data_IF_523584800657
#
_entry.id   IF_523584800657
#
_cell.length_a   1.000
_cell.length_b   1.000
_cell.length_c   1.000
_cell.angle_alpha   90.00
_cell.angle_beta   90.00
_cell.angle_gamma   90.00
#
_symmetry.space_group_name_H-M   'P 1'
#
loop_
_entity.id
_entity.type
_entity.pdbx_description
1 polymer ?
#
# COMPACT_ATOMS: atom_id res chain seq x y z
N UNK A 1 -31.67 -49.23 -49.65
CA UNK A 1 -30.64 -48.22 -49.03
C UNK A 1 -31.49 -46.64 -48.63
N UNK A 2 -31.58 -46.26 -47.84
CA UNK A 2 -31.83 -45.00 -47.14
C UNK A 2 -32.34 -44.73 -45.98
N UNK A 3 -31.27 -45.40 -45.03
CA UNK A 3 -31.64 -45.14 -43.25
C UNK A 3 -30.63 -44.82 -42.77
N UNK A 4 -29.92 -43.86 -43.35
CA UNK A 4 -28.37 -44.00 -42.32
C UNK A 4 -27.74 -42.36 -41.61
N UNK A 5 -28.86 -41.58 -41.79
CA UNK A 5 -28.38 -40.29 -41.82
C UNK A 5 -28.61 -38.91 -40.96
N UNK A 6 -29.74 -39.65 -39.88
CA UNK A 6 -30.62 -39.36 -39.00
C UNK A 6 -29.68 -39.00 -37.13
N UNK A 7 -29.25 -39.75 -37.17
CA UNK A 7 -28.13 -39.96 -35.79
C UNK A 7 -27.15 -39.06 -35.49
N UNK A 8 -26.74 -37.66 -35.87
CA UNK A 8 -25.14 -37.61 -35.69
C UNK A 8 -25.88 -36.13 -35.16
N UNK A 9 -27.48 -35.55 -35.13
CA UNK A 9 -27.36 -34.32 -34.86
C UNK A 9 -27.70 -34.31 -33.24
N UNK A 10 -27.93 -34.77 -32.47
CA UNK A 10 -28.30 -34.64 -31.36
C UNK A 10 -26.53 -34.45 -30.33
N UNK A 11 -25.74 -35.35 -30.63
CA UNK A 11 -24.16 -35.04 -30.23
C UNK A 11 -24.13 -33.69 -30.27
N UNK A 12 -24.21 -33.09 -31.66
CA UNK A 12 -23.60 -31.74 -31.74
C UNK A 12 -24.18 -30.76 -31.10
N UNK A 13 -25.56 -30.61 -30.89
CA UNK A 13 -26.18 -29.86 -30.43
C UNK A 13 -25.42 -29.68 -28.75
N UNK A 14 -25.50 -30.85 -27.89
CA UNK A 14 -24.58 -30.95 -26.73
C UNK A 14 -23.74 -30.30 -26.58
N UNK A 15 -22.68 -30.71 -27.47
CA UNK A 15 -21.35 -30.45 -27.13
C UNK A 15 -21.14 -28.86 -27.54
N UNK A 16 -21.92 -28.36 -28.65
CA UNK A 16 -21.93 -27.06 -28.97
C UNK A 16 -22.97 -26.09 -27.61
N UNK A 17 -23.54 -26.69 -26.57
CA UNK A 17 -23.81 -26.12 -25.58
C UNK A 17 -23.28 -26.12 -24.61
N UNK A 18 -22.86 -26.80 -24.37
CA UNK A 18 -21.58 -27.20 -23.26
C UNK A 18 -20.40 -26.43 -23.72
N UNK A 19 -20.04 -26.32 -24.78
CA UNK A 19 -18.49 -25.33 -25.32
C UNK A 19 -19.21 -23.48 -25.10
N UNK A 20 -20.48 -22.93 -25.08
CA UNK A 20 -21.38 -22.31 -24.92
C UNK A 20 -21.26 -21.69 -23.13
N UNK A 21 -21.57 -22.59 -22.77
CA UNK A 21 -22.10 -22.48 -21.02
C UNK A 21 -20.24 -22.51 -20.53
N UNK A 22 -19.44 -23.47 -21.50
CA UNK A 22 -18.05 -23.20 -21.00
C UNK A 22 -17.35 -21.72 -21.02
N UNK A 23 -17.58 -21.13 -22.05
CA UNK A 23 -17.50 -19.95 -22.28
C UNK A 23 -17.62 -18.76 -21.91
N UNK A 24 -19.25 -18.51 -21.53
CA UNK A 24 -19.70 -17.72 -20.49
C UNK A 24 -19.63 -17.61 -19.13
N UNK A 25 -19.30 -18.75 -18.55
CA UNK A 25 -18.96 -18.84 -17.42
C UNK A 25 -17.42 -17.78 -16.96
N UNK A 26 -16.95 -17.64 -17.95
CA UNK A 26 -15.19 -16.83 -17.89
C UNK A 26 -15.73 -14.79 -17.90
N UNK A 27 -16.19 -14.59 -18.79
CA UNK A 27 -16.65 -13.52 -18.54
C UNK A 27 -17.56 -12.82 -17.46
N UNK A 28 -18.51 -13.55 -17.20
CA UNK A 28 -19.18 -13.62 -15.71
C UNK A 28 -17.83 -13.07 -14.35
N UNK A 29 -17.16 -14.64 -14.48
CA UNK A 29 -15.76 -14.42 -13.40
C UNK A 29 -15.11 -13.47 -13.54
N UNK A 30 -14.53 -13.20 -14.64
CA UNK A 30 -13.69 -12.06 -15.09
C UNK A 30 -14.23 -10.67 -14.56
N UNK A 31 -15.62 -10.16 -14.68
CA UNK A 31 -16.01 -8.93 -14.18
C UNK A 31 -15.62 -9.27 -12.83
N UNK A 32 -16.77 -10.07 -11.99
CA UNK A 32 -16.24 -10.44 -10.38
C UNK A 32 -14.76 -9.90 -9.64
N UNK A 33 -13.95 -10.61 -10.93
CA UNK A 33 -12.60 -10.15 -10.66
C UNK A 33 -11.63 -9.15 -10.29
N UNK A 34 -11.99 -8.08 -11.76
CA UNK A 34 -11.88 -6.71 -11.26
C UNK A 34 -13.06 -5.96 -11.03
N UNK A 35 -13.89 -6.09 -10.44
CA UNK A 35 -14.66 -5.03 -9.31
C UNK A 35 -15.07 -6.15 -8.62
N UNK A 36 -14.13 -6.45 -7.49
CA UNK A 36 -13.98 -7.33 -6.61
C UNK A 36 -15.43 -6.91 -4.94
N UNK A 37 -16.40 -7.04 -4.67
CA UNK A 37 -17.35 -6.82 -3.70
C UNK A 37 -17.07 -6.10 -2.23
N UNK A 38 -15.56 -6.70 -2.18
CA UNK A 38 -15.05 -6.73 -0.93
C UNK A 38 -13.67 -6.15 -1.57
N UNK A 39 -13.35 -5.04 -0.69
CA UNK A 39 -12.32 -4.04 -0.53
C UNK A 39 -11.40 -4.07 0.09
N UNK A 40 -10.05 -3.98 0.40
CA UNK A 40 -9.70 -4.00 1.41
C UNK A 40 -8.69 -2.87 1.35
N UNK A 41 -9.09 -1.92 2.45
CA UNK A 41 -8.77 -0.76 2.94
C UNK A 41 -7.90 -0.34 4.12
N UNK A 42 -6.84 -0.07 3.48
CA UNK A 42 -5.81 0.63 5.00
C UNK A 42 -6.37 1.56 5.90
N UNK A 43 -6.28 1.31 7.34
CA UNK A 43 -6.68 2.76 7.73
C UNK A 43 -5.45 3.23 8.49
N UNK A 44 -4.94 3.81 8.58
CA UNK A 44 -4.02 4.35 9.41
C UNK A 44 -4.16 4.88 10.68
N UNK A 45 -3.74 4.33 12.27
CA UNK A 45 -4.44 4.65 13.13
C UNK A 45 -3.20 4.92 13.79
N UNK A 46 -3.56 6.65 14.90
CA UNK A 46 -2.19 7.46 15.06
C UNK A 46 -2.02 6.65 16.66
N UNK A 47 -0.74 6.13 17.14
CA UNK A 47 -0.06 5.39 18.25
C UNK A 47 0.59 6.30 18.82
N UNK A 48 0.97 7.22 18.23
CA UNK A 48 1.71 8.42 19.17
C UNK A 48 2.72 8.79 18.25
N UNK A 49 4.12 9.55 18.88
CA UNK A 49 5.01 10.25 18.29
C UNK A 49 6.42 10.26 18.90
N UNK A 50 7.01 10.74 18.25
CA UNK A 50 8.69 10.71 18.61
C UNK A 50 9.55 11.96 17.89
N UNK A 51 10.54 12.44 18.54
CA UNK A 51 11.23 13.11 17.56
C UNK A 51 12.95 12.43 17.48
N UNK A 52 13.09 12.34 16.26
CA UNK A 52 14.53 12.15 15.78
C UNK A 52 15.81 13.11 15.94
N UNK A 53 16.49 12.79 16.89
CA UNK A 53 17.78 13.37 17.72
C UNK A 53 19.24 13.45 16.89
N UNK A 54 19.44 11.59 16.57
CA UNK A 54 20.11 11.50 15.67
C UNK A 54 20.50 10.69 15.25
N UNK A 55 21.32 10.03 14.06
CA UNK A 55 21.54 8.92 13.71
C UNK A 55 23.11 8.13 13.65
N UNK A 56 22.75 7.87 13.34
CA UNK A 56 24.17 6.34 13.28
C UNK A 56 24.06 5.11 12.76
N UNK A 57 25.57 4.59 12.49
CA UNK A 57 25.59 3.28 11.40
C UNK A 57 26.26 1.99 12.22
N UNK A 58 25.28 1.05 12.63
CA UNK A 58 26.15 -0.01 13.27
C UNK A 58 27.46 -0.34 12.80
N UNK A 59 27.89 -0.74 13.38
CA UNK A 59 29.47 -0.58 12.81
C UNK A 59 30.34 -2.15 12.45
N UNK A 60 29.26 -3.00 13.74
CA UNK A 60 29.48 -4.47 13.74
C UNK A 60 28.23 -5.55 13.91
N UNK A 61 27.89 -6.97 13.41
CA UNK A 61 26.77 -7.34 13.69
C UNK A 61 26.49 -8.12 14.89
N UNK A 62 25.53 -7.19 15.41
CA UNK A 62 24.99 -7.73 16.74
C UNK A 62 23.57 -7.89 16.64
N UNK A 63 23.06 -9.09 16.91
CA UNK A 63 21.43 -9.74 16.60
C UNK A 63 20.74 -9.13 17.17
N UNK A 64 19.80 -8.59 17.15
CA UNK A 64 18.95 -8.58 15.23
C UNK A 64 19.34 -7.62 14.70
N UNK A 65 20.35 -6.60 14.98
CA UNK A 65 21.15 -5.61 13.91
C UNK A 65 21.98 -6.18 13.06
N UNK A 66 22.37 -5.91 11.93
CA UNK A 66 23.70 -6.03 10.76
C UNK A 66 24.53 -4.62 10.91
N UNK A 67 25.82 -4.78 11.01
CA UNK A 67 26.72 -4.08 10.37
C UNK A 67 26.40 -3.05 8.90
N UNK A 68 25.93 -1.77 8.74
CA UNK A 68 25.92 -0.73 8.14
C UNK A 68 24.79 -0.45 8.28
N UNK A 69 24.00 -1.24 8.85
CA UNK A 69 22.31 -0.65 9.27
C UNK A 69 22.06 0.76 9.43
N UNK A 70 21.69 1.52 9.37
CA UNK A 70 21.36 3.18 9.51
C UNK A 70 20.27 2.96 10.72
N UNK A 71 20.80 3.53 11.98
CA UNK A 71 19.97 3.47 13.28
C UNK A 71 19.73 5.28 13.14
N UNK A 72 18.45 5.33 13.20
CA UNK A 72 17.56 6.46 13.37
C UNK A 72 17.49 6.77 14.86
N UNK A 73 18.07 7.92 15.65
CA UNK A 73 17.54 7.76 17.05
C UNK A 73 16.49 8.89 17.45
N UNK A 74 15.31 8.71 17.93
CA UNK A 74 14.48 9.25 18.88
C UNK A 74 14.99 9.19 20.36
N UNK A 75 14.16 10.13 20.78
CA UNK A 75 14.23 10.13 22.31
C UNK A 75 13.44 9.45 22.90
N UNK A 76 12.58 8.32 22.71
CA UNK A 76 12.27 6.89 23.24
C UNK A 76 12.33 5.83 22.60
N UNK A 77 12.66 6.00 21.20
CA UNK A 77 12.82 4.87 19.85
C UNK A 77 13.94 4.87 19.31
N UNK A 78 14.11 3.94 19.02
CA UNK A 78 15.06 3.64 17.96
C UNK A 78 14.49 2.62 16.55
N UNK A 79 14.80 3.59 15.55
CA UNK A 79 14.50 3.15 13.97
C UNK A 79 15.57 2.18 13.50
N UNK A 80 15.77 0.72 13.42
CA UNK A 80 16.78 0.38 12.39
C UNK A 80 16.50 0.25 11.32
N UNK A 81 16.96 0.81 10.72
CA UNK A 81 16.70 0.61 8.67
C UNK A 81 16.89 -0.31 8.21
N UNK A 82 16.35 -1.18 7.66
CA UNK A 82 16.86 -2.00 6.81
C UNK A 82 18.03 -1.78 5.79
N UNK A 83 18.76 -2.90 5.91
CA UNK A 83 20.24 -2.57 5.02
C UNK A 83 20.07 -2.31 3.74
N UNK A 84 18.91 -2.98 2.87
CA UNK A 84 18.83 -2.27 1.77
C UNK A 84 18.77 -1.34 1.33
N UNK A 85 18.03 -0.31 2.51
CA UNK A 85 17.45 0.99 2.32
C UNK A 85 18.10 2.13 2.86
N UNK A 86 19.41 1.64 4.23
CA UNK A 86 20.33 2.31 4.91
C UNK A 86 21.63 2.81 4.35
N UNK A 87 21.67 2.22 3.07
CA UNK A 87 23.19 3.02 2.15
C UNK A 87 22.18 4.38 1.47
N UNK A 88 21.05 4.12 0.65
CA UNK A 88 20.53 5.37 0.01
C UNK A 88 19.92 6.77 0.96
N UNK A 89 19.38 6.08 2.16
CA UNK A 89 19.41 7.45 3.29
C UNK A 89 20.46 7.91 4.01
N UNK A 90 21.23 7.03 4.13
CA UNK A 90 22.78 7.66 4.72
C UNK A 90 23.35 8.73 3.98
N UNK A 91 23.39 7.96 2.28
CA UNK A 91 23.81 9.19 1.76
C UNK A 91 23.17 10.48 1.13
N UNK A 92 21.71 10.68 1.75
CA UNK A 92 21.08 11.52 1.64
C UNK A 92 21.25 12.23 2.66
N UNK A 93 21.35 11.92 4.19
CA UNK A 93 21.41 12.47 5.36
C UNK A 93 22.96 12.71 5.41
N UNK A 94 23.94 12.15 5.21
CA UNK A 94 25.25 13.27 5.11
C UNK A 94 25.57 13.94 3.93
N UNK A 95 24.55 14.06 3.37
CA UNK A 95 24.45 14.97 2.09
C UNK A 95 25.14 15.88 2.39
N UNK A 96 26.16 17.30 1.86
CA UNK A 96 26.73 18.38 2.22
C UNK A 96 25.91 19.62 1.49
N UNK A 97 24.84 19.37 2.39
CA UNK A 97 23.42 20.73 1.39
C UNK A 97 23.61 21.76 2.23
N UNK A 98 23.31 22.79 2.03
CA UNK A 98 23.28 23.58 2.79
C UNK A 98 21.87 24.03 4.46
N UNK A 99 20.59 23.66 3.51
CA UNK A 99 19.26 23.41 3.55
C UNK A 99 19.16 22.11 4.04
N UNK A 100 18.22 21.91 5.10
CA UNK A 100 17.08 20.89 5.06
C UNK A 100 16.51 20.67 4.29
N UNK A 101 16.33 19.34 3.82
CA UNK A 101 14.68 18.44 3.21
C UNK A 101 13.81 19.09 4.15
N UNK A 102 12.52 19.13 3.12
CA UNK A 102 11.10 19.28 3.32
C UNK A 102 10.84 17.79 3.24
N UNK A 103 9.95 17.31 4.31
CA UNK A 103 9.17 16.37 3.96
C UNK A 103 7.62 16.48 3.87
N UNK A 104 7.70 15.79 2.41
CA UNK A 104 6.19 15.91 1.47
C UNK A 104 5.46 14.61 1.24
N UNK A 105 4.24 15.19 0.32
CA UNK A 105 3.46 13.75 -0.46
C UNK A 105 4.51 13.85 -1.25
N UNK A 106 4.09 12.86 -1.95
CA UNK A 106 4.50 11.98 -3.47
C UNK A 106 4.58 12.92 -4.32
N UNK A 107 3.73 13.76 -4.77
CA UNK A 107 3.27 15.07 -5.36
C UNK A 107 4.57 16.21 -5.11
N UNK A 108 4.86 16.31 -4.03
CA UNK A 108 5.95 17.31 -3.59
C UNK A 108 5.01 18.50 -2.78
N UNK A 109 3.81 18.84 -3.22
CA UNK A 109 3.04 19.70 -2.74
C UNK A 109 2.40 20.24 -1.80
N UNK A 110 2.33 19.03 -0.86
CA UNK A 110 1.97 19.03 0.66
C UNK A 110 3.01 18.93 1.82
N UNK A 111 3.35 19.82 2.24
CA UNK A 111 4.78 19.41 3.45
C UNK A 111 4.01 18.60 4.61
N UNK A 112 4.35 17.88 5.11
CA UNK A 112 4.58 16.95 6.16
C UNK A 112 5.53 17.75 7.56
N UNK A 113 4.57 18.05 8.60
CA UNK A 113 5.28 18.23 9.77
C UNK A 113 6.37 17.35 10.81
N UNK A 114 5.69 15.96 10.08
CA UNK A 114 6.05 14.35 11.10
C UNK A 114 6.33 13.73 10.42
N UNK A 115 7.58 12.98 10.34
CA UNK A 115 7.94 11.86 9.49
C UNK A 115 6.61 10.69 9.67
N UNK A 116 6.37 9.87 8.53
CA UNK A 116 5.03 9.13 9.20
C UNK A 116 6.06 7.72 9.50
N UNK A 117 5.80 6.98 10.09
CA UNK A 117 6.47 5.55 10.49
C UNK A 117 5.10 5.04 10.52
N UNK A 118 5.18 3.76 9.68
CA UNK A 118 3.76 2.69 9.59
C UNK A 118 4.19 1.86 10.51
N UNK A 119 3.81 0.90 11.47
CA UNK A 119 3.83 -0.31 11.94
C UNK A 119 2.87 -1.42 11.41
N UNK A 120 3.31 -2.37 11.53
CA UNK A 120 2.77 -3.71 11.46
C UNK A 120 1.73 -3.93 12.23
N UNK A 121 0.21 -4.23 11.84
CA UNK A 121 -0.86 -4.70 12.75
C UNK A 121 -0.19 -5.74 13.74
N UNK A 122 0.23 -6.55 13.47
CA UNK A 122 0.30 -8.20 13.98
C UNK A 122 1.55 -7.89 15.39
N UNK A 123 2.85 -7.63 14.46
CA UNK A 123 3.70 -7.51 15.42
C UNK A 123 4.39 -5.93 16.15
N UNK A 124 3.97 -5.08 15.49
CA UNK A 124 4.14 -3.40 16.07
C UNK A 124 5.52 -2.99 16.16
N UNK A 125 6.52 -3.75 15.38
CA UNK A 125 7.70 -3.35 15.80
C UNK A 125 8.50 -3.65 14.38
N UNK A 126 7.56 -4.37 13.62
CA UNK A 126 8.31 -3.63 12.32
C UNK A 126 7.30 -2.76 11.46
N UNK A 127 8.56 -1.57 11.11
CA UNK A 127 7.25 -0.56 10.04
C UNK A 127 7.38 -0.71 8.56
N UNK A 128 7.00 0.03 7.66
CA UNK A 128 6.95 0.15 6.48
C UNK A 128 6.49 1.73 6.31
N UNK A 129 7.54 2.81 5.74
CA UNK A 129 7.22 3.88 5.56
C UNK A 129 7.78 4.31 4.20
N UNK A 130 7.34 5.55 3.52
CA UNK A 130 8.01 5.94 2.48
C UNK A 130 8.01 7.28 2.60
N UNK A 131 9.34 7.83 2.95
CA UNK A 131 9.63 9.35 2.77
C UNK A 131 9.77 10.48 1.86
N UNK A 132 9.21 11.33 1.38
CA UNK A 132 8.87 11.99 0.01
C UNK A 132 10.11 13.06 0.56
N UNK A 133 11.26 13.59 0.13
CA UNK A 133 12.47 14.54 0.07
C UNK A 133 12.23 15.53 -0.66
N UNK A 134 11.73 17.00 -0.56
CA UNK A 134 11.80 17.94 -1.27
C UNK A 134 12.95 19.19 -1.00
N UNK A 135 13.88 19.51 -1.77
CA UNK A 135 14.77 20.58 -1.58
C UNK A 135 14.59 21.43 -2.61
N UNK A 136 14.38 23.02 -2.06
CA UNK A 136 14.28 23.90 -2.80
C UNK A 136 15.46 25.09 -3.28
N UNK A 137 16.04 25.09 -4.46
CA UNK A 137 16.72 25.81 -4.60
C UNK A 137 17.09 25.92 -6.08
N UNK A 138 17.55 27.43 -7.06
CA UNK A 138 18.54 27.75 -7.96
C UNK A 138 19.80 27.46 -8.14
N UNK A 139 20.75 27.12 -7.06
CA UNK A 139 21.98 27.58 -6.95
C UNK A 139 22.47 26.13 -7.98
N UNK A 140 23.34 25.82 -8.89
CA UNK A 140 23.96 25.13 -9.98
C UNK A 140 24.48 24.30 -8.88
N UNK A 141 25.20 24.39 -7.96
CA UNK A 141 26.17 23.72 -7.36
C UNK A 141 25.27 22.49 -6.32
N UNK A 142 23.97 23.08 -6.25
CA UNK A 142 23.13 22.11 -5.00
C UNK A 142 22.48 21.30 -5.79
N UNK A 143 22.36 21.46 -7.19
CA UNK A 143 21.58 21.08 -8.17
C UNK A 143 22.51 19.96 -8.68
N UNK A 144 24.04 19.99 -8.62
CA UNK A 144 24.38 19.01 -9.21
C UNK A 144 24.74 18.16 -8.29
N UNK A 145 25.16 18.55 -6.38
CA UNK A 145 24.81 17.68 -5.43
C UNK A 145 23.25 16.80 -5.96
N UNK A 146 22.42 17.33 -5.71
CA UNK A 146 20.90 16.60 -5.67
C UNK A 146 20.91 15.98 -6.68
N UNK A 147 21.04 16.08 -8.39
CA UNK A 147 21.07 15.30 -9.14
C UNK A 147 21.92 13.90 -9.09
N UNK A 148 23.17 13.94 -8.43
CA UNK A 148 24.25 13.01 -7.77
C UNK A 148 23.25 11.99 -6.88
N UNK A 149 22.44 12.60 -6.38
CA UNK A 149 21.50 11.80 -5.07
C UNK A 149 20.47 11.23 -5.64
N UNK A 150 19.89 11.27 -7.10
CA UNK A 150 19.45 10.94 -7.55
C UNK A 150 17.51 11.63 -7.31
N UNK A 151 17.51 13.01 -7.12
CA UNK A 151 16.83 13.93 -7.12
C UNK A 151 16.34 14.23 -8.11
N UNK A 152 14.53 13.99 -8.65
CA UNK A 152 14.28 15.09 -9.69
C UNK A 152 13.92 16.12 -9.76
N UNK A 153 14.01 17.02 -11.13
CA UNK A 153 13.29 18.36 -10.81
C UNK A 153 11.85 18.17 -11.04
N UNK A 154 11.46 19.18 -9.85
CA UNK A 154 9.97 19.13 -10.26
C UNK A 154 8.91 20.42 -10.16
N UNK A 155 8.24 21.05 -10.70
CA UNK A 155 7.61 22.21 -10.99
C UNK A 155 7.07 22.34 -10.18
N UNK A 156 6.64 23.10 -8.41
CA UNK A 156 6.28 23.06 -7.51
C UNK A 156 5.65 24.63 -7.86
N UNK A 157 4.47 25.08 -8.20
CA UNK A 157 4.09 26.60 -8.41
C UNK A 157 4.99 27.16 -9.20
N UNK A 158 5.71 28.31 -8.99
CA UNK A 158 6.75 28.94 -9.73
C UNK A 158 8.48 28.87 -9.33
N UNK A 159 8.38 27.81 -8.36
CA UNK A 159 9.72 27.43 -7.62
C UNK A 159 10.73 26.53 -8.81
N UNK A 160 11.61 26.47 -8.74
CA UNK A 160 12.12 25.08 -9.15
C UNK A 160 12.20 23.94 -7.98
N UNK A 161 12.34 22.96 -7.96
CA UNK A 161 12.17 21.93 -6.52
C UNK A 161 12.57 20.54 -7.22
N UNK A 162 13.31 19.99 -6.27
CA UNK A 162 13.85 18.57 -6.46
C UNK A 162 13.32 17.52 -5.51
N UNK A 163 12.85 16.60 -5.86
CA UNK A 163 12.04 15.73 -4.68
C UNK A 163 12.44 14.62 -5.64
N UNK A 164 12.61 13.46 -4.19
CA UNK A 164 12.83 12.38 -4.13
C UNK A 164 11.70 11.34 -3.15
N UNK A 165 11.55 10.52 -3.41
CA UNK A 165 10.79 9.38 -2.70
C UNK A 165 11.69 8.23 -2.52
N UNK A 166 12.16 7.84 -0.96
CA UNK A 166 12.72 6.84 -0.31
C UNK A 166 12.02 6.05 0.19
N UNK A 167 12.05 4.62 0.28
CA UNK A 167 11.59 3.47 1.07
C UNK A 167 12.37 3.85 2.34
N UNK A 168 11.73 3.39 3.58
CA UNK A 168 11.80 3.50 5.20
C UNK A 168 11.46 2.17 5.85
N UNK A 169 11.95 0.84 5.68
CA UNK A 169 11.41 -0.22 6.17
C UNK A 169 12.23 -0.39 7.30
N UNK A 170 11.79 -1.06 8.26
CA UNK A 170 13.29 -1.61 9.73
C UNK A 170 12.19 -2.17 10.90
N UNK A 171 13.38 -2.09 11.69
CA UNK A 171 12.47 -2.36 13.17
C UNK A 171 12.48 -1.40 14.17
N UNK A 172 11.25 -1.42 14.89
CA UNK A 172 11.46 -0.32 16.09
C UNK A 172 11.82 -0.64 17.49
N UNK A 173 12.51 -0.16 18.25
CA UNK A 173 13.08 -0.84 19.53
C UNK A 173 12.74 0.70 20.58
N UNK A 174 12.54 -0.01 21.73
CA UNK A 174 12.98 0.86 22.70
C UNK A 174 14.46 1.45 23.21
N UNK A 175 14.80 2.73 22.92
CA UNK A 175 15.59 3.41 23.27
C UNK A 175 16.79 2.72 24.38
N UNK A 176 17.27 2.48 24.52
CA UNK A 176 18.25 1.76 25.43
C UNK A 176 18.67 3.21 26.11
N UNK A 177 19.11 3.35 27.73
CA UNK A 177 19.76 4.04 28.55
C UNK A 177 21.06 4.63 28.11
N UNK A 178 21.50 5.38 27.99
CA UNK A 178 22.89 6.25 27.86
C UNK A 178 24.07 5.74 26.69
N UNK A 179 23.10 5.88 25.94
CA UNK A 179 24.16 4.94 24.11
C UNK A 179 24.89 6.51 23.69
N UNK A 180 25.83 6.77 23.41
CA UNK A 180 26.40 7.35 23.31
C UNK A 180 26.50 7.29 21.02
N UNK A 181 26.15 8.67 21.20
CA UNK A 181 26.02 8.46 19.19
C UNK A 181 26.21 10.48 18.90
N UNK A 182 27.62 10.27 17.80
CA UNK A 182 28.20 10.93 16.95
C UNK A 182 27.60 12.36 16.83
N UNK A 183 26.65 11.66 15.74
CA UNK A 183 25.65 12.70 14.79
C UNK A 183 24.66 13.01 14.88
N UNK A 184 24.26 14.00 14.75
CA UNK A 184 22.81 14.73 15.75
C UNK A 184 22.42 15.26 14.57
N UNK A 185 21.57 15.43 13.99
CA UNK A 185 20.69 16.35 13.52
C UNK A 185 21.12 17.67 13.72
N UNK A 186 20.86 18.59 12.68
CA UNK A 186 20.39 20.04 13.33
C UNK A 186 19.60 20.59 13.87
N UNK A 187 18.74 20.33 14.01
CA UNK A 187 17.01 20.34 14.07
C UNK A 187 16.49 18.78 14.68
N UNK A 188 15.75 18.77 15.61
CA UNK A 188 14.90 17.51 15.87
C UNK A 188 13.91 17.52 15.01
N UNK A 189 13.52 16.31 14.35
CA UNK A 189 12.86 15.83 13.25
C UNK A 189 11.72 14.99 13.91
N UNK A 190 10.31 15.89 13.85
CA UNK A 190 9.42 14.58 14.55
C UNK A 190 8.97 13.83 13.62
N UNK A 191 8.65 12.87 14.50
CA UNK A 191 7.77 11.46 13.74
C UNK A 191 6.17 11.34 14.18
N UNK A 192 5.52 10.61 13.51
CA UNK A 192 4.09 10.69 13.35
C UNK A 192 4.47 9.02 13.26
N UNK A 193 3.95 8.10 14.74
CA UNK A 193 3.79 6.73 14.66
C UNK A 193 2.25 6.11 14.72
N UNK A 194 2.03 5.80 13.23
CA UNK A 194 0.81 4.66 13.15
C UNK A 194 1.11 3.47 13.52
N UNK A 195 -0.35 2.79 13.04
CA UNK A 195 -0.91 1.47 13.00
C UNK A 195 -1.64 1.12 12.39
N UNK A 196 -1.26 0.26 10.95
CA UNK A 196 -1.94 0.29 9.44
C UNK A 196 -2.70 -1.10 10.11
N UNK A 197 -4.26 -0.37 10.08
CA UNK A 197 -5.35 -1.91 10.08
C UNK A 197 -5.61 -1.88 8.87
N UNK A 198 -5.90 -3.40 8.37
CA UNK A 198 -6.18 -3.96 7.45
C UNK A 198 -7.82 -4.09 7.85
N UNK A 199 -8.77 -3.22 7.62
CA UNK A 199 -10.29 -2.99 6.86
C UNK A 199 -10.76 -4.26 5.39
N UNK A 200 -11.46 -4.99 5.66
CA UNK A 200 -12.32 -5.01 4.52
C UNK A 200 -13.46 -4.71 4.54
N UNK A 201 -13.86 -4.13 3.63
CA UNK A 201 -15.11 -3.12 3.32
C UNK A 201 -15.75 -3.68 1.77
N UNK A 202 -17.34 -3.64 2.28
CA UNK A 202 -17.97 -4.15 1.04
C UNK A 202 -18.11 -2.81 0.23
N UNK A 203 -17.75 -2.73 -1.13
CA UNK A 203 -18.51 -1.91 -2.25
C UNK A 203 -19.40 -1.81 -2.78
N UNK A 204 -20.49 -1.48 -2.28
CA UNK A 204 -21.64 -1.19 -3.17
C UNK A 204 -21.50 -0.48 -4.55
N UNK A 205 -20.52 0.27 -4.41
CA UNK A 205 -20.89 0.57 -6.00
C UNK A 205 -20.04 -0.45 -7.37
N UNK A 206 -19.08 -1.25 -6.66
CA UNK A 206 -18.77 -2.48 -7.39
C UNK A 206 -19.93 -3.91 -7.40
N UNK A 207 -20.44 -4.05 -6.41
CA UNK A 207 -21.97 -4.93 -6.09
C UNK A 207 -22.95 -4.52 -7.13
N UNK A 208 -23.30 -3.29 -7.25
CA UNK A 208 -24.21 -2.60 -8.01
C UNK A 208 -24.13 -2.55 -9.31
N UNK A 209 -22.83 -2.13 -9.89
CA UNK A 209 -22.08 -2.69 -11.24
C UNK A 209 -22.23 -3.64 -11.58
N UNK A 210 -21.48 -4.98 -10.93
CA UNK A 210 -22.05 -6.44 -11.37
C UNK A 210 -23.40 -6.98 -11.67
N UNK A 211 -24.22 -6.46 -10.45
CA UNK A 211 -25.71 -6.66 -10.78
C UNK A 211 -26.36 -5.82 -12.07
N UNK A 212 -25.89 -4.69 -12.48
CA UNK A 212 -26.18 -3.75 -13.10
C UNK A 212 -25.81 -4.49 -14.94
N UNK A 213 -24.38 -4.98 -14.74
CA UNK A 213 -23.92 -5.40 -15.77
C UNK A 213 -24.03 -7.60 -16.27
N UNK A 214 -24.62 -7.46 -15.02
CA UNK A 214 -24.72 -9.17 -15.65
C UNK A 214 -26.03 -9.78 -16.47
N UNK A 215 -26.88 -8.92 -16.65
CA UNK A 215 -27.77 -9.43 -17.80
C UNK A 215 -26.98 -9.12 -19.19
N UNK A 216 -26.27 -8.21 -19.18
CA UNK A 216 -25.39 -8.06 -20.57
C UNK A 216 -24.41 -8.74 -20.48
N UNK A 217 -23.53 -9.35 -19.60
CA UNK A 217 -23.05 -10.90 -19.79
C UNK A 217 -23.61 -11.68 -19.94
N UNK A 218 -24.71 -11.87 -19.38
CA UNK A 218 -24.78 -13.42 -19.35
C UNK A 218 -26.42 -13.30 -20.64
N UNK A 219 -26.17 -12.23 -21.46
CA UNK A 219 -26.64 -12.44 -22.67
C UNK A 219 -26.00 -12.38 -23.78
N UNK A 220 -24.72 -12.14 -23.75
CA UNK A 220 -23.39 -12.65 -24.25
C UNK A 220 -23.11 -14.06 -23.86
N UNK A 221 -23.42 -14.54 -23.01
CA UNK A 221 -22.62 -15.81 -22.64
C UNK A 221 -23.93 -16.84 -23.20
N UNK A 222 -24.96 -16.54 -22.67
CA UNK A 222 -26.10 -17.53 -23.40
C UNK A 222 -27.29 -16.95 -23.88
N UNK A 223 -27.33 -17.49 -25.57
CA UNK A 223 -29.01 -17.68 -26.17
C UNK A 223 -29.80 -18.14 -25.55
N UNK A 224 -30.64 -17.62 -24.21
CA UNK A 224 -31.60 -18.35 -23.87
C UNK A 224 -32.00 -17.96 -22.15
N UNK A 225 -32.33 -17.50 -22.66
CA UNK A 225 -33.53 -16.73 -20.88
C UNK A 225 -33.12 -17.34 -19.38
N UNK A 226 -32.21 -16.72 -18.67
CA UNK A 226 -32.12 -17.33 -17.21
C UNK A 226 -32.83 -16.41 -16.82
N UNK A 227 -34.14 -16.34 -15.94
CA UNK A 227 -34.95 -15.41 -15.68
C UNK A 227 -34.17 -15.58 -13.68
N UNK A 228 -33.38 -14.37 -13.42
CA UNK A 228 -32.88 -14.90 -11.50
C UNK A 228 -34.76 -14.27 -11.09
N UNK A 229 -34.75 -14.78 -10.73
CA UNK A 229 -35.84 -14.29 -9.44
C UNK A 229 -35.66 -13.33 -8.19
N UNK A 230 -36.19 -12.59 -7.97
CA UNK A 230 -36.10 -11.14 -6.64
C UNK A 230 -35.31 -12.03 -5.43
N UNK A 231 -35.80 -13.30 -5.56
CA UNK A 231 -35.27 -13.82 -4.41
C UNK A 231 -34.27 -14.39 -3.87
N UNK A 232 -33.23 -14.38 -5.50
CA UNK A 232 -31.14 -14.87 -5.28
C UNK A 232 -31.10 -13.94 -4.98
N UNK A 233 -31.38 -12.38 -5.31
CA UNK A 233 -31.06 -11.49 -5.04
C UNK A 233 -30.92 -10.94 -3.19
N UNK A 234 -32.24 -11.29 -2.79
CA UNK A 234 -32.03 -11.00 -1.59
C UNK A 234 -31.53 -11.92 -1.04
N UNK A 235 -31.56 -13.11 -0.86
CA UNK A 235 -30.75 -14.01 -0.39
C UNK A 235 -29.34 -13.64 -0.31
N UNK A 236 -28.64 -13.31 -1.25
CA UNK A 236 -27.45 -12.78 -1.58
C UNK A 236 -26.98 -11.69 -0.44
N UNK A 237 -28.11 -10.58 -0.53
CA UNK A 237 -27.81 -9.58 0.47
C UNK A 237 -27.89 -9.62 1.99
N UNK A 238 -28.95 -10.71 2.47
CA UNK A 238 -29.14 -10.92 3.71
C UNK A 238 -28.07 -11.57 4.17
N UNK A 239 -27.20 -12.64 3.41
CA UNK A 239 -25.87 -13.31 3.82
C UNK A 239 -25.07 -12.24 4.27
N UNK A 240 -24.82 -11.18 3.06
CA UNK A 240 -23.72 -10.65 3.60
C UNK A 240 -23.51 -8.90 4.44
N UNK A 241 -25.12 -8.89 4.82
CA UNK A 241 -25.24 -8.00 6.00
C UNK A 241 -25.54 -8.63 7.33
N UNK A 242 -25.22 -9.84 7.08
CA UNK A 242 -25.41 -10.71 8.69
C UNK A 242 -24.11 -11.07 9.33
N UNK A 243 -23.10 -10.36 8.65
CA UNK A 243 -21.47 -10.62 9.29
C UNK A 243 -20.94 -9.98 9.67
N UNK A 244 -21.63 -8.42 9.28
CA UNK A 244 -21.14 -7.36 10.30
C UNK A 244 -21.51 -6.96 11.74
N UNK A 245 -22.92 -7.77 12.71
CA UNK A 245 -23.30 -7.80 13.71
C UNK A 245 -22.57 -8.34 14.92
N UNK A 246 -21.71 -9.61 14.43
CA UNK A 246 -21.97 -10.44 15.34
C UNK A 246 -19.91 -9.82 15.69
N UNK A 247 -19.55 -8.69 16.76
CA UNK A 247 -18.70 -8.41 17.32
C UNK A 247 -19.17 -8.57 19.23
N UNK A 248 -18.44 -9.81 19.47
CA UNK A 248 -19.14 -9.66 21.18
C UNK A 248 -18.14 -9.04 21.99
N UNK A 249 -19.08 -7.91 22.69
CA UNK A 249 -18.62 -6.87 23.24
C UNK A 249 -17.99 -8.17 24.60
N UNK A 250 -16.52 -7.90 24.87
CA UNK A 250 -15.68 -8.14 26.00
C UNK A 250 -16.02 -7.17 27.35
N UNK A 251 -16.72 -7.85 27.98
CA UNK A 251 -17.41 -6.98 29.41
C UNK A 251 -15.86 -7.54 30.35
N UNK A 252 -15.56 -6.49 31.13
CA UNK A 252 -14.41 -6.09 31.91
C UNK A 252 -13.72 -6.80 32.94
#
# INVERSE_FOLDING_TARGET
>A
ILMETQMQHPLAKITALAAALALGGCMTAQQWTKNPPLTTVNEDQPLGGDNLVAFGQVSEDHAPLQAGQLILVGEIYWFAIDKAESAELTRVFTSDLPQQFLFTDKSGAKNYQALPVILDEKDRQHFSSEVCLRYDTTDPAEVAKLQALDFQSRKIGHYPAYGRCLAMNGTMFIKPPNLPYDQRFQKSLPIEIKVRHQKRETDMVNIVSNIALLPATLSADTVGSVVMTPAWIKAGMDYFMKDDQETPATKP
#
